data_IF_293783106001
#
_entry.id   IF_293783106001
#
_cell.length_a   1.000
_cell.length_b   1.000
_cell.length_c   1.000
_cell.angle_alpha   90.00
_cell.angle_beta   90.00
_cell.angle_gamma   90.00
#
_symmetry.space_group_name_H-M   'P 1'
#
loop_
_entity.id
_entity.type
_entity.pdbx_description
1 polymer ?
#
# COMPACT_ATOMS: atom_id res chain seq x y z
N UNK A 1 14.62 22.10 -7.11
CA UNK A 1 14.51 22.53 -6.25
C UNK A 1 14.11 21.34 -4.85
N UNK A 2 14.72 21.21 -4.01
CA UNK A 2 13.94 19.78 -3.37
C UNK A 2 12.71 20.25 -2.93
N UNK A 3 12.02 18.82 -2.19
CA UNK A 3 10.63 18.74 -2.29
C UNK A 3 10.57 19.18 -0.23
N UNK A 4 9.58 19.86 0.27
CA UNK A 4 9.22 20.14 1.53
C UNK A 4 8.44 18.96 1.77
N UNK A 5 7.52 18.24 1.04
CA UNK A 5 6.86 17.21 1.11
C UNK A 5 7.92 16.29 1.92
N UNK A 6 6.98 14.96 2.47
CA UNK A 6 8.07 13.93 2.95
C UNK A 6 9.18 14.18 4.05
N UNK A 7 9.17 15.36 4.25
CA UNK A 7 10.27 15.51 5.19
C UNK A 7 9.67 15.64 6.80
N UNK A 8 10.19 14.55 7.84
CA UNK A 8 9.82 14.98 9.31
C UNK A 8 10.26 16.16 9.83
N UNK A 9 9.50 16.26 10.95
CA UNK A 9 9.69 17.43 11.92
C UNK A 9 10.91 18.41 11.92
N UNK A 10 12.24 16.75 12.37
CA UNK A 10 13.36 17.24 12.57
C UNK A 10 14.35 18.21 11.34
N UNK A 11 13.77 17.61 9.75
CA UNK A 11 14.30 17.91 8.92
C UNK A 11 13.84 19.41 8.35
N UNK A 12 12.63 19.53 8.74
CA UNK A 12 11.83 20.16 8.16
C UNK A 12 12.18 21.74 9.50
N UNK A 13 12.43 21.22 10.70
CA UNK A 13 13.38 22.27 11.78
C UNK A 13 14.50 22.82 11.42
N UNK A 14 15.35 21.66 10.41
CA UNK A 14 16.79 22.21 9.68
C UNK A 14 16.65 22.96 8.81
N UNK A 15 15.52 22.78 7.45
CA UNK A 15 15.26 23.45 6.45
C UNK A 15 15.24 25.17 7.00
N UNK A 16 14.24 25.31 8.14
CA UNK A 16 13.67 26.53 8.67
C UNK A 16 15.34 27.09 9.16
N UNK A 17 16.16 26.85 10.08
CA UNK A 17 17.77 27.18 10.59
C UNK A 17 18.23 27.55 9.27
N UNK A 18 18.06 26.37 7.87
CA UNK A 18 19.17 26.63 6.63
C UNK A 18 18.99 28.05 5.81
N UNK A 19 17.64 28.55 5.91
CA UNK A 19 16.63 29.99 5.90
C UNK A 19 16.78 30.75 6.23
N UNK A 20 17.53 30.99 7.46
CA UNK A 20 17.57 31.93 8.25
C UNK A 20 16.32 31.83 8.99
N UNK A 21 15.52 31.38 9.14
CA UNK A 21 14.37 31.10 10.19
C UNK A 21 14.36 30.52 11.80
N UNK A 22 13.54 30.91 12.33
CA UNK A 22 13.97 30.29 14.05
C UNK A 22 13.40 28.88 13.85
N UNK A 23 14.04 27.33 14.70
CA UNK A 23 14.05 26.45 15.07
C UNK A 23 12.25 26.24 14.74
N UNK A 24 11.44 27.05 15.23
CA UNK A 24 9.65 26.53 15.69
C UNK A 24 9.08 26.73 14.66
N UNK A 25 10.01 27.71 13.81
CA UNK A 25 9.38 27.53 12.18
C UNK A 25 9.24 26.10 11.15
N UNK A 26 9.67 25.07 11.58
CA UNK A 26 9.65 23.97 11.40
C UNK A 26 8.26 22.90 11.85
N UNK A 27 7.81 23.40 13.38
CA UNK A 27 6.57 23.45 13.06
C UNK A 27 5.08 23.77 12.04
N UNK A 28 5.58 25.37 11.87
CA UNK A 28 4.39 25.65 11.15
C UNK A 28 4.49 25.57 9.88
N UNK A 29 5.65 25.27 9.34
CA UNK A 29 6.10 24.51 7.68
C UNK A 29 5.40 22.94 8.02
N UNK A 30 5.60 22.03 9.20
CA UNK A 30 4.95 20.99 9.21
C UNK A 30 3.28 21.15 9.06
N UNK A 31 2.82 22.13 10.24
CA UNK A 31 1.36 22.55 9.55
C UNK A 31 0.90 22.78 8.24
N UNK A 32 1.68 23.87 8.20
CA UNK A 32 1.35 23.81 6.38
C UNK A 32 1.24 22.81 5.44
N UNK A 33 2.17 22.39 5.51
CA UNK A 33 2.31 21.05 4.33
C UNK A 33 0.96 19.56 4.73
N UNK A 34 1.40 19.11 6.07
CA UNK A 34 0.49 18.23 6.69
C UNK A 34 -0.73 18.61 6.68
N UNK A 35 -1.19 19.61 7.50
CA UNK A 35 -2.56 19.53 8.15
C UNK A 35 -3.11 20.66 7.09
N UNK A 36 -2.55 21.59 6.86
CA UNK A 36 -3.56 22.68 5.78
C UNK A 36 -3.09 21.66 4.47
N UNK A 37 -2.33 21.86 4.40
CA UNK A 37 -2.11 20.72 2.68
C UNK A 37 -1.96 21.75 1.48
N UNK A 38 -0.90 22.55 1.68
CA UNK A 38 -0.72 23.87 1.00
C UNK A 38 0.10 22.78 -0.48
N UNK A 39 -0.50 24.12 -1.49
CA UNK A 39 0.44 23.59 -2.68
C UNK A 39 1.53 24.74 -3.34
N UNK A 40 1.29 25.91 -2.46
CA UNK A 40 2.53 26.87 -2.86
C UNK A 40 3.21 27.22 -1.62
N UNK A 41 4.33 27.94 -1.45
CA UNK A 41 4.76 28.05 0.05
C UNK A 41 4.59 29.63 0.32
N UNK A 42 3.79 30.34 -0.96
CA UNK A 42 3.43 31.52 -0.48
C UNK A 42 2.07 31.77 0.57
N UNK A 43 1.48 30.61 0.17
CA UNK A 43 0.02 30.06 1.30
C UNK A 43 0.49 30.35 2.60
N UNK A 44 1.53 29.88 3.01
CA UNK A 44 2.23 30.01 4.79
C UNK A 44 2.22 31.25 5.08
N UNK A 45 1.43 31.89 5.63
CA UNK A 45 1.10 33.63 5.88
C UNK A 45 1.75 33.82 7.20
N UNK A 46 1.77 32.59 8.11
CA UNK A 46 2.50 32.99 8.96
C UNK A 46 4.66 32.55 9.29
N UNK A 47 4.51 32.27 8.15
CA UNK A 47 6.08 32.73 7.63
C UNK A 47 6.57 34.16 6.83
N UNK A 48 7.51 35.02 7.29
CA UNK A 48 7.67 36.26 7.25
C UNK A 48 8.27 36.04 5.35
N UNK A 49 7.61 36.83 4.34
CA UNK A 49 7.93 37.59 3.16
C UNK A 49 8.90 37.17 3.42
N UNK A 50 10.17 37.63 3.96
CA UNK A 50 11.32 36.93 3.53
C UNK A 50 11.83 35.68 3.79
N UNK A 51 11.52 35.12 4.58
CA UNK A 51 11.74 33.53 4.54
C UNK A 51 11.43 32.85 3.66
N UNK A 52 9.70 33.13 3.20
CA UNK A 52 8.94 32.53 2.15
C UNK A 52 9.85 32.60 0.69
N UNK A 53 10.37 33.87 0.36
CA UNK A 53 11.04 34.00 -0.64
C UNK A 53 12.42 33.34 -0.28
N UNK A 54 13.09 33.43 0.65
CA UNK A 54 14.47 31.96 0.71
C UNK A 54 14.16 30.76 1.06
N UNK A 55 13.02 29.86 1.31
CA UNK A 55 12.28 29.18 1.23
C UNK A 55 12.41 28.54 -0.60
N UNK A 56 11.63 29.37 -1.02
CA UNK A 56 11.40 29.43 -2.83
C UNK A 56 12.50 29.59 -3.50
N UNK A 57 13.19 29.95 -2.89
CA UNK A 57 15.02 30.17 -3.82
C UNK A 57 15.34 28.37 -3.88
N UNK A 58 15.35 27.66 -2.79
CA UNK A 58 15.62 26.51 -2.51
C UNK A 58 14.89 25.05 -2.92
N UNK A 59 13.76 25.46 -2.48
CA UNK A 59 12.59 24.68 -2.16
C UNK A 59 11.72 24.63 -2.95
N UNK A 60 10.75 23.74 -2.69
CA UNK A 60 8.88 23.58 -3.89
C UNK A 60 8.51 22.94 -2.25
N UNK A 61 7.20 23.16 -2.58
CA UNK A 61 5.87 22.06 -1.72
C UNK A 61 6.60 20.63 -1.99
N UNK A 62 6.34 20.44 -3.14
CA UNK A 62 6.26 19.18 -3.72
C UNK A 62 5.12 18.23 -3.89
N UNK A 63 4.43 18.78 -4.14
CA UNK A 63 3.15 18.58 -4.55
C UNK A 63 2.78 18.84 -5.95
N UNK A 64 2.02 17.56 -6.48
CA UNK A 64 1.58 18.01 -8.30
C UNK A 64 0.11 17.06 -8.43
N UNK A 65 -0.38 17.63 -9.63
CA UNK A 65 -1.81 16.55 -9.76
C UNK A 65 -1.61 15.28 -10.18
N UNK A 66 -2.55 14.53 -10.17
CA UNK A 66 -2.05 13.20 -11.53
C UNK A 66 -2.32 13.73 -12.93
N UNK A 67 -1.48 13.10 -14.09
CA UNK A 67 -1.88 13.60 -15.23
C UNK A 67 -2.73 12.87 -15.93
N UNK A 68 -3.61 11.61 -15.24
CA UNK A 68 -4.70 11.64 -16.25
C UNK A 68 -5.32 10.57 -14.88
N UNK A 69 -6.82 10.36 -15.24
CA UNK A 69 -7.91 9.57 -14.17
C UNK A 69 -9.05 8.81 -15.27
N UNK A 70 -8.79 8.21 -14.95
CA UNK A 70 -10.08 7.07 -15.60
C UNK A 70 -11.19 6.91 -14.40
N UNK A 71 -12.16 6.88 -14.64
CA UNK A 71 -13.50 6.48 -13.63
C UNK A 71 -14.15 5.38 -14.11
N UNK A 72 -14.53 4.31 -13.36
CA UNK A 72 -15.59 2.59 -13.33
C UNK A 72 -16.51 3.23 -13.27
N UNK A 73 -17.39 2.18 -13.75
CA UNK A 73 -19.04 2.59 -13.79
C UNK A 73 -19.32 1.94 -12.41
N UNK A 74 -18.13 1.52 -11.47
CA UNK A 74 -18.93 1.34 -9.81
C UNK A 74 -18.44 2.66 -9.60
N UNK A 75 -18.20 3.63 -9.65
CA UNK A 75 -17.67 4.86 -8.85
C UNK A 75 -15.84 4.39 -8.72
N UNK A 76 -15.80 3.86 -8.75
CA UNK A 76 -13.99 3.92 -8.63
C UNK A 76 -13.13 4.33 -9.39
N UNK A 77 -12.19 5.05 -9.40
CA UNK A 77 -11.24 6.27 -10.05
C UNK A 77 -10.02 6.00 -9.51
N UNK A 78 -8.75 5.32 -10.91
CA UNK A 78 -7.87 5.38 -11.30
C UNK A 78 -6.77 6.24 -11.57
N UNK A 79 -5.86 6.78 -11.16
CA UNK A 79 -5.01 7.89 -11.12
C UNK A 79 -3.87 7.79 -11.57
N UNK A 80 -3.09 8.56 -12.80
CA UNK A 80 -2.13 8.28 -13.13
C UNK A 80 -0.88 9.84 -12.55
N UNK A 81 0.12 9.27 -11.46
CA UNK A 81 0.94 10.41 -11.27
C UNK A 81 2.16 9.95 -12.19
N UNK A 82 3.02 11.45 -12.53
CA UNK A 82 4.28 11.61 -13.41
C UNK A 82 5.16 11.13 -11.91
N UNK A 83 6.28 10.38 -12.27
CA UNK A 83 7.45 10.07 -11.15
C UNK A 83 8.84 11.03 -12.17
N UNK A 84 9.23 11.83 -12.68
CA UNK A 84 10.20 11.80 -13.13
C UNK A 84 9.95 11.68 -14.93
N UNK A 85 10.36 10.87 -15.51
CA UNK A 85 10.26 10.36 -17.04
C UNK A 85 9.15 8.69 -17.04
N UNK A 86 8.73 8.61 -15.59
CA UNK A 86 8.21 7.41 -15.39
C UNK A 86 6.15 7.86 -14.75
N UNK A 87 5.62 6.70 -14.47
CA UNK A 87 4.36 6.83 -14.20
C UNK A 87 3.97 6.08 -12.94
N UNK A 88 3.35 6.24 -11.91
CA UNK A 88 2.68 5.27 -11.33
C UNK A 88 1.09 5.33 -11.24
N UNK A 89 0.16 4.50 -10.42
CA UNK A 89 -0.68 4.57 -10.17
C UNK A 89 -1.62 4.49 -8.83
N UNK A 90 -2.28 5.62 -8.51
CA UNK A 90 -3.61 4.90 -7.11
C UNK A 90 -4.55 4.76 -7.76
N UNK A 91 -5.38 4.21 -7.14
CA UNK A 91 -6.85 3.53 -7.16
C UNK A 91 -7.50 4.73 -5.59
N UNK A 92 -8.76 5.51 -6.06
CA UNK A 92 -9.44 5.93 -5.16
C UNK A 92 -10.87 4.97 -4.94
N UNK A 93 -11.31 4.13 -4.41
CA UNK A 93 -12.44 3.76 -3.97
C UNK A 93 -13.29 4.31 -2.97
N UNK A 94 -14.26 4.66 -3.31
CA UNK A 94 -15.57 5.35 -2.79
C UNK A 94 -16.34 3.96 -2.11
N UNK A 95 -16.87 4.47 -0.96
CA UNK A 95 -17.75 3.46 -0.75
C UNK A 95 -18.98 4.46 0.08
N UNK A 96 -20.22 4.01 0.41
CA UNK A 96 -20.90 5.10 1.09
C UNK A 96 -20.99 5.55 2.49
N UNK A 97 -19.97 5.35 3.19
CA UNK A 97 -19.60 5.71 4.54
C UNK A 97 -17.66 6.13 4.56
N UNK A 98 -17.26 5.91 3.55
CA UNK A 98 -15.37 5.32 3.25
C UNK A 98 -15.23 5.83 2.30
N UNK A 99 -14.16 6.62 2.63
CA UNK A 99 -13.23 6.31 0.83
C UNK A 99 -11.74 5.77 0.84
N UNK A 100 -11.34 4.72 0.01
CA UNK A 100 -10.17 4.15 0.46
C UNK A 100 -9.03 4.06 -0.67
N UNK A 101 -7.74 4.84 0.41
CA UNK A 101 -7.12 5.02 -1.31
C UNK A 101 -6.21 3.67 -1.34
N UNK A 102 -5.41 3.40 -2.51
CA UNK A 102 -4.53 2.09 -2.57
C UNK A 102 -3.48 3.25 -3.47
N UNK A 103 -2.16 2.90 -2.67
CA UNK A 103 -1.12 3.83 -3.42
C UNK A 103 -0.27 2.77 -3.83
N UNK A 104 0.52 3.36 -4.50
CA UNK A 104 1.96 3.00 -5.16
C UNK A 104 3.32 3.23 -3.92
N UNK A 105 4.07 2.15 -4.09
CA UNK A 105 5.65 2.36 -3.34
C UNK A 105 6.69 2.30 -3.96
N UNK A 106 6.56 2.28 -5.43
CA UNK A 106 7.42 1.67 -6.03
C UNK A 106 7.11 2.10 -7.46
N UNK A 107 7.72 2.38 -8.61
CA UNK A 107 7.77 2.54 -10.14
C UNK A 107 7.89 0.98 -10.32
N UNK A 108 6.90 -0.19 -10.94
CA UNK A 108 6.68 -1.78 -11.50
C UNK A 108 7.44 -2.25 -9.79
N UNK A 109 7.72 -3.20 -10.04
CA UNK A 109 8.59 -4.19 -9.06
C UNK A 109 9.19 -5.51 -9.13
N UNK A 110 9.67 -5.29 -8.00
CA UNK A 110 10.71 -6.27 -9.00
C UNK A 110 10.85 -7.64 -8.09
N UNK A 111 9.50 -8.42 -7.43
CA UNK A 111 8.97 -9.39 -6.89
C UNK A 111 8.60 -10.51 -7.82
N UNK A 112 8.17 -9.90 -9.15
CA UNK A 112 7.61 -11.24 -10.07
C UNK A 112 6.72 -11.91 -9.78
N UNK A 113 5.73 -11.67 -9.03
CA UNK A 113 4.70 -12.66 -8.70
C UNK A 113 3.93 -12.49 -10.05
N UNK A 114 3.84 -13.91 -10.25
CA UNK A 114 2.96 -14.24 -11.56
C UNK A 114 2.01 -13.95 -12.02
N UNK A 115 0.99 -13.72 -10.89
CA UNK A 115 -0.54 -13.05 -11.05
C UNK A 115 -0.58 -11.49 -10.85
N UNK A 116 0.51 -10.93 -10.75
CA UNK A 116 0.55 -9.80 -10.72
C UNK A 116 0.88 -8.94 -12.01
N UNK A 117 0.46 -8.19 -12.67
CA UNK A 117 0.96 -7.00 -13.77
C UNK A 117 1.68 -6.10 -13.28
N UNK A 118 1.61 -5.36 -12.29
CA UNK A 118 2.74 -4.61 -11.97
C UNK A 118 4.15 -5.61 -11.92
N UNK A 119 4.24 -6.90 -11.50
CA UNK A 119 5.72 -7.47 -11.75
C UNK A 119 6.10 -7.76 -13.33
N UNK A 120 5.11 -7.61 -14.22
CA UNK A 120 5.80 -7.63 -15.59
C UNK A 120 6.44 -5.89 -16.30
N UNK A 121 6.03 -5.54 -15.27
CA UNK A 121 6.75 -3.70 -16.09
C UNK A 121 8.27 -3.94 -15.67
N UNK A 122 9.05 -4.55 -14.71
CA UNK A 122 9.56 -4.75 -14.13
C UNK A 122 10.29 -3.55 -13.41
N UNK A 123 11.06 -2.98 -12.39
CA UNK A 123 11.54 -2.63 -11.38
C UNK A 123 12.48 -1.35 -11.87
N UNK A 124 11.49 0.25 -11.70
CA UNK A 124 12.39 1.20 -12.23
C UNK A 124 13.16 2.13 -11.16
N UNK A 125 12.17 2.15 -9.77
CA UNK A 125 12.38 2.65 -8.52
C UNK A 125 11.52 2.82 -7.95
N UNK A 126 12.20 3.63 -6.67
CA UNK A 126 11.62 3.55 -5.52
C UNK A 126 10.87 4.91 -5.44
N UNK A 127 9.65 4.97 -5.11
CA UNK A 127 8.99 6.48 -4.53
C UNK A 127 9.84 6.86 -2.81
N UNK A 128 10.20 8.15 -3.34
CA UNK A 128 10.55 8.65 -2.14
C UNK A 128 9.02 8.86 -1.51
N UNK A 129 9.47 9.46 0.04
CA UNK A 129 8.08 9.53 0.84
C UNK A 129 7.21 10.42 0.20
N UNK A 130 7.81 11.88 0.11
CA UNK A 130 6.85 12.92 -0.75
C UNK A 130 5.75 12.41 -1.88
N UNK A 131 6.86 11.37 -2.74
CA UNK A 131 5.61 10.63 -3.78
C UNK A 131 4.61 9.95 -3.17
N UNK A 132 4.78 8.93 -2.50
CA UNK A 132 4.36 8.48 -1.47
C UNK A 132 3.06 9.39 -1.26
N UNK A 133 3.33 10.15 -0.38
CA UNK A 133 2.32 11.24 0.45
C UNK A 133 1.34 12.26 -0.69
N UNK A 134 1.72 12.36 -1.73
CA UNK A 134 1.28 12.88 -3.09
C UNK A 134 0.50 12.24 -3.72
N UNK A 135 0.25 11.33 -3.21
CA UNK A 135 -1.03 10.63 -4.02
C UNK A 135 -2.24 10.50 -2.95
N UNK A 136 -2.05 10.38 -1.39
CA UNK A 136 -2.86 10.49 -0.21
C UNK A 136 -3.23 12.05 -0.63
N UNK A 137 -2.06 13.62 0.04
CA UNK A 137 -3.00 14.38 -0.11
C UNK A 137 -3.81 15.14 -1.40
N UNK A 138 -3.64 14.52 -2.35
CA UNK A 138 -4.53 14.89 -3.52
C UNK A 138 -5.86 14.96 -2.93
N UNK A 139 -6.27 13.75 -2.12
CA UNK A 139 -7.49 13.78 -1.69
C UNK A 139 -8.08 14.15 -0.35
N UNK A 140 -9.30 14.95 -0.16
CA UNK A 140 -9.82 15.46 1.36
C UNK A 140 -10.33 15.00 2.06
N UNK A 141 -11.10 13.55 1.49
CA UNK A 141 -12.20 12.85 2.07
C UNK A 141 -11.98 11.35 2.48
N UNK A 142 -10.45 11.06 2.25
CA UNK A 142 -10.09 9.95 2.87
C UNK A 142 -10.20 9.44 3.68
N UNK A 143 -10.67 8.02 3.90
CA UNK A 143 -11.28 7.58 5.76
C UNK A 143 -10.13 6.45 5.95
N UNK A 144 -9.72 5.80 4.71
CA UNK A 144 -8.65 4.65 4.93
C UNK A 144 -7.18 4.47 3.69
N UNK A 145 -6.24 4.04 3.73
CA UNK A 145 -5.38 3.90 3.54
C UNK A 145 -4.49 2.97 2.98
N UNK A 146 -4.49 2.20 1.90
CA UNK A 146 -3.70 0.41 1.73
C UNK A 146 -2.57 0.51 0.91
N UNK A 147 -1.23 0.08 1.08
CA UNK A 147 -0.44 0.00 0.41
C UNK A 147 -0.53 -1.08 -0.12
N UNK A 148 -1.01 -1.22 -1.54
CA UNK A 148 -1.90 -2.53 -2.59
C UNK A 148 -1.34 -1.95 -3.20
N UNK A 149 -1.08 -0.60 -4.52
CA UNK A 149 -0.66 -0.21 -5.34
C UNK A 149 0.73 -0.95 -6.03
N UNK A 150 1.01 -0.11 -6.73
CA UNK A 150 2.65 -0.91 -7.55
C UNK A 150 3.81 -0.87 -6.04
N UNK A 151 4.22 -1.81 -6.54
CA UNK A 151 5.91 -2.15 -5.72
C UNK A 151 5.00 -2.76 -4.32
N UNK A 152 6.63 -3.52 -3.93
CA UNK A 152 6.49 -4.32 -2.38
C UNK A 152 7.08 -2.95 -1.48
N UNK A 153 5.88 -2.61 -0.38
CA UNK A 153 6.46 -1.76 0.89
C UNK A 153 7.40 -1.90 1.52
N UNK A 154 8.03 -3.29 1.90
CA UNK A 154 9.24 -3.42 2.57
C UNK A 154 10.54 -3.57 1.59
N UNK A 155 10.18 -3.40 0.21
CA UNK A 155 11.88 -3.68 -0.08
C UNK A 155 11.85 -1.97 -0.26
N UNK A 156 11.09 -0.84 0.08
CA UNK A 156 11.16 0.25 0.46
C UNK A 156 10.98 0.79 1.39
N UNK A 157 11.24 0.24 2.26
CA UNK A 157 10.87 0.60 3.68
C UNK A 157 11.10 1.85 4.44
N UNK A 158 12.39 2.28 4.36
CA UNK A 158 12.72 3.69 4.80
C UNK A 158 12.00 4.91 4.47
N UNK A 159 10.96 4.81 3.00
CA UNK A 159 10.37 6.08 2.37
C UNK A 159 9.13 5.34 3.08
N UNK A 160 8.53 4.11 2.68
CA UNK A 160 7.34 3.88 3.87
C UNK A 160 7.33 4.55 5.30
N UNK A 161 7.87 3.90 6.11
CA UNK A 161 8.02 4.04 7.64
C UNK A 161 8.25 5.55 7.45
N UNK A 162 9.03 6.30 6.69
CA UNK A 162 9.17 8.01 6.80
C UNK A 162 7.70 8.49 6.20
N UNK A 163 7.03 7.73 5.97
CA UNK A 163 5.29 8.26 5.42
C UNK A 163 4.43 8.05 6.46
N UNK A 164 4.59 6.76 6.51
CA UNK A 164 3.71 6.52 7.91
C UNK A 164 3.95 7.23 8.99
N UNK A 165 5.34 7.68 9.89
CA UNK A 165 5.62 8.65 10.78
C UNK A 165 4.70 10.07 10.44
N UNK A 166 4.76 10.48 9.06
CA UNK A 166 4.12 11.81 8.83
C UNK A 166 2.96 11.69 8.76
N UNK A 167 2.07 10.38 8.50
CA UNK A 167 0.77 10.42 8.71
C UNK A 167 0.12 10.16 9.68
N UNK A 168 0.73 9.65 10.81
CA UNK A 168 0.27 8.78 12.17
C UNK A 168 1.04 10.14 13.25
N UNK A 169 2.47 10.86 13.02
CA UNK A 169 2.64 11.50 14.16
C UNK A 169 1.48 13.06 14.42
N UNK A 170 1.67 13.30 15.60
CA UNK A 170 0.75 14.45 16.14
C UNK A 170 1.69 15.93 15.18
N UNK A 171 2.60 16.09 14.17
CA UNK A 171 2.89 16.80 14.18
C UNK A 171 2.75 16.84 12.48
N UNK A 172 2.17 15.87 12.05
CA UNK A 172 2.04 15.24 10.69
C UNK A 172 0.12 15.45 10.58
N UNK A 173 -0.08 14.21 9.59
CA UNK A 173 -1.99 14.20 9.56
C UNK A 173 -2.37 14.03 10.89
N UNK A 174 -1.92 13.22 12.17
CA UNK A 174 -2.26 12.70 13.14
C UNK A 174 -3.73 11.48 13.00
N UNK A 175 -3.35 10.98 12.02
CA UNK A 175 -3.84 9.54 11.36
C UNK A 175 -3.91 8.35 12.47
N UNK A 176 -5.09 7.87 12.79
CA UNK A 176 -5.17 6.68 13.61
C UNK A 176 -4.46 5.28 13.12
N UNK A 177 -3.26 4.68 12.98
CA UNK A 177 -2.67 3.35 12.21
C UNK A 177 -3.66 2.39 11.93
N UNK A 178 -4.46 2.16 12.69
CA UNK A 178 -5.98 1.57 12.21
C UNK A 178 -6.72 1.54 10.81
N UNK A 179 -6.35 2.92 10.20
CA UNK A 179 -6.75 3.78 8.92
C UNK A 179 -5.74 3.02 7.72
N UNK A 180 -4.82 2.45 8.19
CA UNK A 180 -3.50 2.55 7.50
C UNK A 180 -3.56 1.16 7.07
N UNK A 181 -3.17 0.26 6.11
CA UNK A 181 -2.97 -1.18 5.90
C UNK A 181 -1.83 -1.08 4.87
N UNK A 182 -1.03 -1.70 5.33
CA UNK A 182 0.62 -2.04 4.55
C UNK A 182 0.62 -3.53 3.98
N UNK A 183 0.71 -3.97 2.92
CA UNK A 183 0.79 -5.10 2.32
C UNK A 183 1.83 -5.74 2.35
N UNK A 184 2.19 -6.80 2.03
CA UNK A 184 3.97 -7.28 1.55
C UNK A 184 3.43 -8.38 1.16
N UNK A 185 4.53 -9.09 0.08
CA UNK A 185 4.55 -10.68 -0.41
C UNK A 185 5.26 -11.21 0.82
N UNK A 186 5.98 -10.68 1.92
CA UNK A 186 7.04 -11.12 3.19
C UNK A 186 8.38 -11.14 2.81
N UNK A 187 9.08 -9.92 2.86
CA UNK A 187 10.50 -10.22 2.84
C UNK A 187 11.49 -10.29 4.41
N UNK A 188 12.09 -10.31 4.55
CA UNK A 188 13.22 -10.21 5.67
C UNK A 188 13.10 -8.50 6.29
N UNK A 189 13.14 -7.99 5.83
CA UNK A 189 12.47 -6.38 6.26
C UNK A 189 11.23 -6.51 6.69
N UNK A 190 10.14 -6.93 6.79
CA UNK A 190 8.63 -7.39 7.85
C UNK A 190 9.14 -7.02 8.91
N UNK A 191 9.91 -7.57 9.57
CA UNK A 191 10.42 -7.50 10.77
C UNK A 191 10.29 -6.21 11.34
N UNK A 192 11.12 -5.67 10.56
CA UNK A 192 11.51 -3.95 11.16
C UNK A 192 10.36 -3.32 11.50
N UNK A 193 9.51 -3.25 9.63
CA UNK A 193 8.25 -2.89 9.96
C UNK A 193 7.42 -3.28 10.93
N UNK A 194 7.35 -4.38 11.76
CA UNK A 194 6.65 -4.80 12.41
C UNK A 194 6.95 -4.19 14.14
N UNK A 195 8.15 -3.95 13.87
CA UNK A 195 9.08 -3.58 15.42
C UNK A 195 8.74 -1.97 15.70
N UNK A 196 8.84 -1.31 13.98
CA UNK A 196 8.69 0.73 14.04
C UNK A 196 7.42 0.99 13.57
N UNK A 197 6.39 0.48 13.23
CA UNK A 197 5.18 0.63 13.18
C UNK A 197 3.74 -0.29 13.64
N UNK A 198 3.00 0.45 14.03
CA UNK A 198 1.74 0.26 14.70
C UNK A 198 0.17 -0.20 13.41
N UNK A 199 0.67 0.07 12.16
CA UNK A 199 -0.14 0.00 11.10
C UNK A 199 -0.62 -1.74 11.57
N UNK A 200 -1.60 -1.53 10.15
CA UNK A 200 -1.95 -3.00 9.73
C UNK A 200 -1.33 -3.91 8.65
N UNK A 201 -0.93 -4.74 9.31
CA UNK A 201 -0.17 -5.87 7.90
C UNK A 201 -1.25 -6.55 7.57
N UNK A 202 -1.00 -6.48 5.61
CA UNK A 202 -1.46 -7.28 5.17
C UNK A 202 -0.56 -8.35 4.42
N UNK A 203 -0.51 -9.71 4.64
CA UNK A 203 0.49 -10.80 3.93
C UNK A 203 -0.42 -11.59 2.80
N UNK A 204 0.61 -11.25 1.57
CA UNK A 204 0.44 -11.72 0.23
C UNK A 204 0.53 -13.40 0.24
N UNK A 205 -0.41 -14.14 0.95
CA UNK A 205 -0.36 -15.79 1.43
C UNK A 205 -0.76 -16.36 0.06
N UNK A 206 -1.62 -16.16 -0.58
CA UNK A 206 -1.83 -17.18 -2.06
C UNK A 206 -1.46 -18.74 -1.84
N UNK A 207 -0.71 -19.31 -1.25
CA UNK A 207 -0.90 -20.77 -1.09
C UNK A 207 -0.04 -20.92 0.88
N UNK A 208 -1.01 -22.10 1.02
CA UNK A 208 -0.07 -22.51 2.45
C UNK A 208 1.30 -23.02 2.24
N UNK A 209 1.22 -23.75 0.82
CA UNK A 209 2.45 -24.66 1.04
C UNK A 209 3.49 -24.13 0.39
N UNK A 210 4.93 -23.35 0.84
CA UNK A 210 5.77 -23.23 -0.07
C UNK A 210 6.12 -23.67 -1.51
N UNK A 211 6.29 -24.85 -1.51
CA UNK A 211 6.54 -25.17 -2.57
C UNK A 211 5.75 -24.83 -3.88
N UNK A 212 4.44 -25.10 -3.40
CA UNK A 212 3.49 -24.68 -4.18
C UNK A 212 3.58 -22.87 -4.65
N UNK A 213 3.49 -21.87 -3.47
CA UNK A 213 3.64 -20.48 -3.32
C UNK A 213 5.09 -20.21 -4.15
N UNK A 214 6.30 -20.53 -3.95
CA UNK A 214 7.66 -20.28 -5.12
C UNK A 214 6.85 -20.37 -6.36
N UNK A 215 5.96 -21.27 -6.80
CA UNK A 215 5.46 -21.17 -8.05
C UNK A 215 4.84 -20.37 -8.83
N UNK A 216 3.97 -19.36 -7.74
CA UNK A 216 3.65 -18.26 -8.28
C UNK A 216 4.09 -16.48 -7.40
N UNK A 217 4.83 -17.23 -6.44
CA UNK A 217 5.69 -15.58 -6.00
C UNK A 217 6.93 -16.38 -5.60
N UNK A 218 7.83 -15.69 -6.54
CA UNK A 218 9.63 -16.11 -6.16
C UNK A 218 9.93 -15.18 -4.52
N UNK A 219 9.33 -14.14 -4.20
CA UNK A 219 9.99 -14.04 -3.07
C UNK A 219 9.55 -14.58 -1.35
N UNK A 220 9.10 -16.05 -1.48
CA UNK A 220 9.25 -17.67 -0.86
C UNK A 220 10.58 -18.20 -0.53
N UNK A 221 11.58 -17.51 -1.50
CA UNK A 221 12.80 -18.10 -1.40
C UNK A 221 13.74 -17.35 -0.81
N UNK A 222 13.07 -16.04 -0.61
CA UNK A 222 13.25 -14.63 0.73
C UNK A 222 13.05 -15.30 2.07
N UNK A 223 11.87 -15.31 2.48
CA UNK A 223 11.51 -16.25 3.33
C UNK A 223 9.60 -16.72 2.86
N UNK A 224 9.86 -18.24 4.13
CA UNK A 224 8.92 -18.98 3.52
C UNK A 224 7.79 -18.42 4.08
N UNK A 225 6.55 -19.06 4.04
CA UNK A 225 5.13 -18.32 4.63
C UNK A 225 4.91 -18.88 5.81
N UNK A 226 5.96 -20.15 6.22
CA UNK A 226 5.92 -20.78 7.57
C UNK A 226 7.02 -19.92 8.53
N UNK A 227 7.85 -19.37 8.28
CA UNK A 227 8.80 -18.48 8.31
C UNK A 227 8.01 -17.29 8.65
N UNK A 228 6.99 -16.75 8.04
CA UNK A 228 6.48 -15.46 8.05
C UNK A 228 5.71 -15.75 9.39
N UNK A 229 4.63 -16.74 9.25
CA UNK A 229 3.82 -17.31 10.56
C UNK A 229 4.61 -17.40 11.34
N UNK A 230 5.47 -17.76 11.62
CA UNK A 230 6.11 -18.34 12.72
C UNK A 230 6.85 -16.85 13.69
N UNK A 231 7.12 -15.29 12.63
CA UNK A 231 7.35 -14.54 12.84
C UNK A 231 6.05 -13.93 13.16
N UNK A 232 4.97 -13.90 12.99
CA UNK A 232 4.10 -12.96 13.37
C UNK A 232 3.92 -13.56 14.98
N UNK A 233 3.59 -14.77 14.82
CA UNK A 233 3.54 -15.44 16.52
C UNK A 233 4.08 -14.94 17.26
N UNK A 234 4.93 -14.27 17.15
CA UNK A 234 6.08 -13.83 18.04
C UNK A 234 5.42 -12.56 18.89
N UNK A 235 4.47 -11.87 17.61
CA UNK A 235 3.89 -10.45 18.40
C UNK A 235 2.45 -10.37 18.74
N UNK A 236 2.03 -9.42 19.52
CA UNK A 236 0.97 -8.92 20.06
C UNK A 236 -0.09 -8.71 19.29
N UNK A 237 -1.58 -9.61 18.94
CA UNK A 237 -2.22 -8.78 17.64
C UNK A 237 -3.69 -8.80 18.93
N UNK A 238 -3.58 -8.41 20.09
CA UNK A 238 -5.45 -8.66 20.76
C UNK A 238 -5.93 -7.19 20.60
N UNK A 239 -4.92 -6.04 20.71
CA UNK A 239 -5.29 -4.77 20.85
C UNK A 239 -6.15 -4.17 19.47
N UNK A 240 -4.93 -3.17 19.18
CA UNK A 240 -4.87 -2.25 17.96
C UNK A 240 -4.38 -2.62 16.70
N UNK A 241 -3.54 -3.69 16.52
CA UNK A 241 -3.14 -3.75 15.27
C UNK A 241 -4.06 -5.32 14.99
N UNK A 242 -3.72 -4.93 13.56
CA UNK A 242 -3.97 -6.72 13.11
C UNK A 242 -3.18 -7.14 11.79
N UNK A 243 -3.37 -8.61 12.29
CA UNK A 243 -2.91 -9.28 10.55
C UNK A 243 -3.76 -9.80 9.99
N UNK A 244 -3.64 -9.68 8.75
CA UNK A 244 -4.89 -10.29 7.61
C UNK A 244 -3.87 -10.90 6.32
N UNK A 245 -4.52 -11.98 6.07
CA UNK A 245 -3.90 -12.93 5.01
C UNK A 245 -4.55 -12.50 3.56
N UNK A 246 -4.00 -11.84 2.47
CA UNK A 246 -4.90 -11.83 0.78
C UNK A 246 -4.11 -13.04 0.38
N UNK A 247 -5.50 -13.85 -0.14
CA UNK A 247 -5.85 -14.89 -0.54
C UNK A 247 -6.21 -14.96 -2.07
N UNK A 248 -6.01 -15.00 -2.90
CA UNK A 248 -6.52 -15.06 -4.30
C UNK A 248 -7.04 -16.50 -4.79
N UNK A 249 -8.01 -16.71 -5.46
CA UNK A 249 -8.55 -18.01 -5.49
C UNK A 249 -8.28 -17.96 -6.49
N UNK A 250 -7.88 -19.60 -7.00
CA UNK A 250 -7.73 -20.26 -8.57
C UNK A 250 -8.24 -21.66 -8.48
N UNK A 251 -8.91 -21.70 -9.47
CA UNK A 251 -9.75 -22.56 -9.77
C UNK A 251 -8.70 -24.19 -9.89
N UNK A 252 -9.24 -24.93 -8.86
CA UNK A 252 -8.41 -26.59 -8.78
C UNK A 252 -6.97 -26.32 -8.32
N UNK A 253 -6.04 -24.95 -8.10
CA UNK A 253 -4.85 -24.94 -7.88
C UNK A 253 -4.24 -24.54 -6.40
N UNK A 254 -5.61 -23.74 -5.78
CA UNK A 254 -4.94 -23.73 -4.07
C UNK A 254 -6.55 -23.25 -3.34
N UNK A 255 -7.52 -23.63 -4.03
CA UNK A 255 -8.97 -23.49 -3.39
C UNK A 255 -9.54 -25.08 -2.69
N UNK A 256 -8.77 -25.44 -2.95
CA UNK A 256 -9.13 -27.20 -2.24
C UNK A 256 -9.55 -27.37 -0.97
N UNK A 257 -10.26 -28.26 -0.22
CA UNK A 257 -10.31 -28.66 1.09
C UNK A 257 -8.68 -28.53 1.87
N UNK A 258 -7.73 -29.33 0.83
CA UNK A 258 -6.81 -30.16 1.17
C UNK A 258 -6.13 -28.25 1.60
N UNK A 259 -6.00 -27.68 0.69
CA UNK A 259 -5.37 -25.74 1.38
C UNK A 259 -5.99 -25.39 2.63
N UNK A 260 -7.34 -25.56 2.88
CA UNK A 260 -8.11 -25.23 3.68
C UNK A 260 -7.75 -25.45 5.52
N UNK A 261 -7.42 -27.22 4.81
CA UNK A 261 -7.05 -27.80 6.18
C UNK A 261 -5.14 -27.65 6.47
N UNK A 262 -4.54 -26.63 5.77
CA UNK A 262 -2.90 -26.74 6.04
C UNK A 262 -3.44 -24.85 6.59
N UNK A 263 -4.13 -23.96 5.55
CA UNK A 263 -4.52 -22.62 6.11
C UNK A 263 -4.90 -22.92 7.85
N UNK A 264 -5.82 -23.40 8.25
CA UNK A 264 -6.08 -23.75 9.67
C UNK A 264 -4.94 -24.34 10.82
N UNK A 265 -4.46 -25.15 9.85
CA UNK A 265 -3.26 -25.90 10.66
C UNK A 265 -2.02 -24.74 10.71
N UNK A 266 -1.43 -24.39 9.93
CA UNK A 266 -0.91 -23.23 9.73
C UNK A 266 -1.07 -21.74 10.81
N UNK A 267 -2.09 -21.20 10.15
CA UNK A 267 -2.49 -20.29 10.75
C UNK A 267 -3.47 -20.43 12.72
N UNK A 268 -3.22 -21.47 13.14
CA UNK A 268 -3.86 -22.07 14.25
C UNK A 268 -2.83 -20.76 15.35
N UNK A 269 -3.53 -20.61 16.17
CA UNK A 269 -3.62 -19.81 17.44
C UNK A 269 -2.69 -18.46 17.23
N UNK A 270 -3.17 -17.90 15.93
CA UNK A 270 -2.76 -16.33 15.72
C UNK A 270 -4.02 -15.86 15.58
N UNK A 271 -4.27 -14.80 15.78
CA UNK A 271 -5.47 -13.20 15.97
C UNK A 271 -5.51 -12.66 14.49
N UNK A 272 -5.76 -13.45 13.55
CA UNK A 272 -6.01 -12.96 11.88
C UNK A 272 -6.81 -13.38 11.34
N UNK A 273 -7.34 -12.66 10.19
CA UNK A 273 -8.39 -12.83 8.97
C UNK A 273 -7.60 -13.38 7.69
N UNK A 274 -8.50 -14.08 6.91
CA UNK A 274 -8.36 -14.10 5.81
C UNK A 274 -9.23 -13.46 4.76
N UNK A 275 -8.52 -12.79 3.38
CA UNK A 275 -9.17 -11.83 2.92
C UNK A 275 -9.13 -12.58 1.26
N UNK A 276 -10.53 -13.37 0.69
CA UNK A 276 -10.40 -13.94 -0.15
C UNK A 276 -10.73 -12.89 -1.15
N UNK A 277 -9.47 -13.02 -2.72
CA UNK A 277 -9.58 -12.17 -3.56
C UNK A 277 -10.30 -13.02 -4.88
N UNK A 278 -11.07 -12.48 -5.88
CA UNK A 278 -11.37 -13.28 -6.88
C UNK A 278 -10.23 -12.86 -7.89
N UNK A 279 -10.00 -13.62 -8.79
CA UNK A 279 -8.71 -13.33 -9.33
C UNK A 279 -9.29 -12.71 -10.46
N UNK A 280 -8.92 -11.96 -11.31
CA UNK A 280 -9.09 -10.90 -12.72
C UNK A 280 -8.00 -11.78 -13.72
N UNK A 281 -8.06 -12.08 -15.04
CA UNK A 281 -7.43 -12.46 -15.85
C UNK A 281 -7.24 -10.72 -16.64
N UNK A 282 -5.69 -10.38 -16.50
CA UNK A 282 -5.46 -9.09 -16.95
C UNK A 282 -5.42 -8.90 -18.24
N UNK A 283 -4.93 -7.73 -19.04
CA UNK A 283 -4.97 -7.60 -20.33
C UNK A 283 -4.83 -8.83 -21.66
N UNK A 284 -5.41 -9.24 -22.66
CA UNK A 284 -5.17 -10.33 -23.55
C UNK A 284 -3.63 -10.59 -23.56
N UNK A 285 -2.72 -9.33 -24.20
CA UNK A 285 -1.62 -10.01 -24.21
C UNK A 285 -0.40 -10.62 -23.09
N UNK A 286 -1.04 -10.22 -21.87
CA UNK A 286 -0.36 -10.97 -20.91
C UNK A 286 -0.44 -12.55 -20.61
N UNK A 287 -2.23 -12.76 -20.84
CA UNK A 287 -2.89 -14.07 -20.60
C UNK A 287 -2.35 -15.17 -21.08
N UNK A 288 -1.23 -15.26 -22.25
CA UNK A 288 -0.69 -16.26 -23.07
C UNK A 288 0.15 -17.45 -22.21
N UNK A 289 0.97 -16.36 -21.18
CA UNK A 289 1.71 -16.91 -20.29
C UNK A 289 1.55 -17.65 -19.27
N UNK A 290 0.42 -17.46 -18.87
CA UNK A 290 -0.32 -17.43 -17.13
C UNK A 290 -1.43 -17.83 -16.96
N UNK A 291 -1.72 -19.59 -17.36
CA UNK A 291 -2.53 -20.06 -16.90
C UNK A 291 -3.35 -20.42 -15.30
N UNK A 292 -4.18 -19.28 -14.77
CA UNK A 292 -4.64 -18.90 -13.94
C UNK A 292 -6.51 -18.77 -13.64
N UNK A 293 -6.76 -19.94 -13.63
CA UNK A 293 -8.30 -20.18 -13.99
C UNK A 293 -8.72 -19.64 -12.43
N UNK A 294 -10.10 -18.22 -12.71
CA UNK A 294 -10.26 -17.97 -11.03
C UNK A 294 -11.16 -19.30 -10.97
N UNK A 295 -11.11 -19.14 -9.62
CA UNK A 295 -12.36 -19.95 -8.62
C UNK A 295 -13.88 -19.28 -9.12
N UNK A 296 -14.61 -20.59 -9.22
CA UNK A 296 -16.10 -19.41 -9.12
C UNK A 296 -16.98 -19.71 -8.41
N UNK A 297 -17.60 -18.53 -7.64
CA UNK A 297 -17.98 -17.71 -6.58
C UNK A 297 -18.66 -19.18 -6.04
N UNK A 298 -19.48 -20.31 -5.90
CA UNK A 298 -19.75 -21.12 -5.47
C UNK A 298 -18.78 -21.63 -4.84
N UNK A 299 -17.26 -22.25 -4.99
CA UNK A 299 -16.25 -22.39 -4.85
C UNK A 299 -15.36 -21.61 -3.25
N UNK A 300 -15.52 -20.16 -4.45
CA UNK A 300 -15.09 -19.28 -3.02
C UNK A 300 -16.04 -19.32 -1.93
N UNK A 301 -17.52 -19.12 -1.99
CA UNK A 301 -18.02 -19.38 -0.77
C UNK A 301 -17.93 -20.60 0.00
N UNK A 302 -17.82 -21.83 -0.79
CA UNK A 302 -17.31 -22.77 0.09
C UNK A 302 -16.48 -23.15 0.45
N UNK A 303 -15.75 -22.46 0.35
CA UNK A 303 -13.90 -22.13 0.27
C UNK A 303 -13.83 -21.56 2.00
N UNK A 304 -14.71 -20.37 1.86
CA UNK A 304 -14.65 -19.25 3.06
C UNK A 304 -15.67 -19.84 3.98
N UNK A 305 -16.34 -20.47 3.69
CA UNK A 305 -17.54 -21.16 4.94
C UNK A 305 -17.10 -21.95 5.63
N UNK A 306 -16.25 -23.27 4.83
CA UNK A 306 -15.13 -24.07 5.67
C UNK A 306 -14.46 -23.30 6.50
N UNK A 307 -13.59 -22.40 5.83
CA UNK A 307 -12.37 -21.95 7.29
C UNK A 307 -13.31 -21.50 7.98
N UNK A 308 -14.34 -20.76 7.70
CA UNK A 308 -15.05 -19.85 9.10
C UNK A 308 -15.88 -20.31 9.85
N UNK A 309 -16.41 -21.87 9.50
CA UNK A 309 -16.31 -22.49 10.51
C UNK A 309 -16.21 -23.29 11.37
N UNK A 310 -14.48 -23.45 11.13
CA UNK A 310 -13.79 -23.89 11.79
C UNK A 310 -12.94 -22.74 12.33
N UNK A 311 -13.18 -21.44 12.85
CA UNK A 311 -12.85 -20.76 13.74
C UNK A 311 -11.71 -19.70 12.96
N UNK A 312 -11.41 -19.99 12.00
CA UNK A 312 -10.64 -18.69 10.93
C UNK A 312 -11.72 -17.90 10.34
N UNK A 313 -11.51 -16.52 10.27
CA UNK A 313 -12.25 -15.46 10.32
C UNK A 313 -11.78 -15.29 8.61
N UNK A 314 -12.73 -15.74 7.95
CA UNK A 314 -12.80 -15.54 6.45
C UNK A 314 -14.00 -14.74 5.81
N UNK A 315 -13.32 -14.07 4.72
CA UNK A 315 -13.99 -12.75 4.10
C UNK A 315 -14.08 -12.68 2.52
N UNK A 316 -14.51 -12.31 1.67
CA UNK A 316 -14.48 -12.64 0.33
C UNK A 316 -14.71 -11.08 -0.05
N UNK A 317 -13.70 -10.26 -0.32
CA UNK A 317 -13.66 -8.79 -1.17
C UNK A 317 -13.96 -9.36 -2.47
N UNK A 318 -15.01 -7.77 -2.32
CA UNK A 318 -15.73 -7.16 -3.34
C UNK A 318 -14.39 -6.27 -4.15
N UNK A 319 -14.72 -7.06 -5.51
CA UNK A 319 -13.62 -6.75 -6.74
C UNK A 319 -14.07 -4.95 -7.09
N UNK A 320 -13.48 -4.39 -7.40
CA UNK A 320 -13.25 -3.04 -7.62
C UNK A 320 -12.97 -2.19 -8.85
N UNK A 321 -13.44 -1.33 -9.77
CA UNK A 321 -12.40 -1.01 -10.69
C UNK A 321 -12.08 -2.02 -11.90
N UNK A 322 -12.63 -3.42 -12.14
CA UNK A 322 -12.23 -4.39 -13.10
C UNK A 322 -12.35 -3.31 -14.52
N UNK A 323 -13.42 -2.90 -14.95
CA UNK A 323 -13.03 -2.06 -16.27
C UNK A 323 -12.01 -1.23 -16.90
N UNK A 324 -11.50 -0.93 -15.94
CA UNK A 324 -10.41 0.30 -15.27
C UNK A 324 -9.16 -0.40 -15.54
N UNK A 325 -8.87 -1.58 -14.97
CA UNK A 325 -7.78 -2.34 -14.81
C UNK A 325 -7.00 -1.62 -13.14
N UNK A 326 -8.10 -1.30 -12.33
CA UNK A 326 -7.91 -1.30 -11.46
C UNK A 326 -8.22 -2.39 -10.17
N UNK A 327 -8.48 -3.01 -10.24
CA UNK A 327 -8.20 -4.04 -9.24
C UNK A 327 -6.88 -4.56 -8.93
N UNK A 328 -7.22 -5.51 -7.78
CA UNK A 328 -5.75 -6.20 -7.27
C UNK A 328 -4.49 -6.54 -8.02
N UNK A 329 -3.74 -6.30 -8.05
CA UNK A 329 -2.42 -6.92 -8.84
C UNK A 329 -3.04 -6.52 -10.52
N UNK A 330 -3.64 -5.64 -10.98
CA UNK A 330 -4.00 -5.23 -12.39
C UNK A 330 -3.24 -4.07 -12.59
N UNK A 331 -2.89 -3.37 -11.79
CA UNK A 331 -2.04 -1.91 -12.35
C UNK A 331 -0.76 -2.11 -13.09
N UNK A 332 -0.95 -1.34 -14.30
CA UNK A 332 -0.16 -1.33 -15.56
C UNK A 332 0.43 -0.31 -16.16
N UNK A 333 0.33 0.95 -15.46
CA UNK A 333 0.50 2.70 -16.36
C UNK A 333 -0.52 2.44 -17.21
N UNK A 334 -1.41 1.73 -17.63
CA UNK A 334 -2.48 1.70 -18.89
C UNK A 334 -3.57 2.75 -18.76
N UNK A 335 -2.80 4.30 -19.37
CA UNK A 335 -4.39 5.39 -19.25
C UNK A 335 -4.21 6.01 -20.33
#
# INVERSE_FOLDING_TARGET
MEALLGKTLAELQEVALSVGLQKFAGKQLAEWLYVRRVTDIDQMTNISLKGREALKARYSVGRHAPVREAVSVDGTRKYLFAIGDQFIESVYIPEDDRATLCVSTQVGCKMCCRFCMTGTLGFHGHLSAADILNQIFYFDDLSNIVFMGEGEPMDNLDNVLRALDIMTADYGCAWSPKRITVSTVSIPAMKRFLDESECHLAVSMHNPFSVEREQIMPAEKMMSIIDVVALLKQYDWSHQRRVSFEYICWAGQNDSIRHAKELLRLLKDLNCRINLIRFHEGVEEIKNERHFPASDEKQMVFFRDYLTEHGLTTTIRRSRGEDILAACGMLVNSL
#
